data_IF_015714352227
#
_entry.id   IF_015714352227
#
_cell.length_a   1.000
_cell.length_b   1.000
_cell.length_c   1.000
_cell.angle_alpha   90.00
_cell.angle_beta   90.00
_cell.angle_gamma   90.00
#
_symmetry.space_group_name_H-M   'P 1'
#
loop_
_entity.id
_entity.type
_entity.pdbx_description
1 polymer ?
#
# COMPACT_ATOMS: atom_id res chain seq x y z
N UNK A 1 -36.88 -14.75 -52.50
CA UNK A 1 -37.40 -14.61 -51.29
C UNK A 1 -36.45 -15.71 -50.46
N UNK A 2 -34.93 -15.42 -50.90
CA UNK A 2 -34.22 -14.62 -50.24
C UNK A 2 -34.05 -14.63 -48.49
N UNK A 3 -33.78 -15.22 -47.77
CA UNK A 3 -32.50 -15.10 -47.07
C UNK A 3 -32.12 -13.91 -45.69
N UNK A 4 -33.04 -14.28 -44.76
CA UNK A 4 -32.24 -13.47 -43.73
C UNK A 4 -32.11 -14.60 -42.44
N UNK A 5 -31.59 -15.64 -42.25
CA UNK A 5 -30.80 -16.09 -41.23
C UNK A 5 -29.33 -15.18 -41.14
N UNK A 6 -29.66 -14.02 -40.60
CA UNK A 6 -28.53 -12.97 -40.19
C UNK A 6 -28.37 -13.35 -38.81
N UNK A 7 -27.99 -14.79 -38.27
CA UNK A 7 -27.57 -15.17 -37.38
C UNK A 7 -25.63 -14.53 -37.22
N UNK A 8 -25.70 -13.35 -36.65
CA UNK A 8 -24.54 -12.29 -36.56
C UNK A 8 -24.30 -13.36 -35.04
N UNK A 9 -23.74 -14.49 -34.48
CA UNK A 9 -23.11 -15.40 -34.14
C UNK A 9 -22.32 -13.74 -33.29
N UNK A 10 -22.15 -13.58 -31.98
CA UNK A 10 -21.69 -12.42 -31.42
C UNK A 10 -20.02 -13.03 -30.79
N UNK A 11 -19.28 -13.17 -32.21
CA UNK A 11 -17.82 -13.49 -32.36
C UNK A 11 -17.33 -12.18 -31.71
N UNK A 12 -17.01 -11.38 -31.26
CA UNK A 12 -15.74 -11.45 -30.46
C UNK A 12 -14.84 -11.86 -30.11
N UNK A 13 -14.03 -12.11 -30.40
CA UNK A 13 -12.65 -12.86 -30.10
C UNK A 13 -11.95 -11.72 -29.18
N UNK A 14 -12.11 -10.81 -28.37
CA UNK A 14 -11.56 -9.49 -28.54
C UNK A 14 -10.70 -9.60 -26.79
N UNK A 15 -10.70 -10.82 -25.97
CA UNK A 15 -10.03 -10.28 -24.97
C UNK A 15 -8.98 -11.41 -24.52
N UNK A 16 -9.24 -12.75 -24.75
CA UNK A 16 -8.97 -14.17 -24.38
C UNK A 16 -7.25 -13.59 -24.35
N UNK A 17 -6.30 -13.49 -23.30
CA UNK A 17 -5.48 -13.84 -22.87
C UNK A 17 -4.49 -12.72 -22.92
N UNK A 18 -4.03 -11.51 -22.84
CA UNK A 18 -3.01 -11.11 -22.68
C UNK A 18 -2.79 -10.85 -21.12
N UNK A 19 -3.83 -11.09 -20.47
CA UNK A 19 -3.98 -10.82 -18.87
C UNK A 19 -2.82 -11.56 -18.03
N UNK A 20 -2.60 -12.91 -18.40
CA UNK A 20 -1.66 -13.60 -17.34
C UNK A 20 -0.05 -12.69 -17.18
N UNK A 21 0.90 -12.50 -18.11
CA UNK A 21 1.66 -11.95 -18.27
C UNK A 21 1.95 -10.80 -17.15
N UNK A 22 1.21 -9.55 -17.43
CA UNK A 22 1.36 -8.50 -16.48
C UNK A 22 0.67 -8.82 -14.86
N UNK A 23 -0.08 -10.05 -14.80
CA UNK A 23 -0.67 -10.12 -13.64
C UNK A 23 0.65 -11.02 -12.47
N UNK A 24 1.36 -11.69 -13.75
CA UNK A 24 2.61 -12.35 -13.11
C UNK A 24 3.38 -11.85 -12.33
N UNK A 25 3.94 -10.53 -13.64
CA UNK A 25 4.83 -9.43 -13.53
C UNK A 25 4.86 -8.62 -12.12
N UNK A 26 3.49 -7.93 -11.87
CA UNK A 26 2.86 -7.22 -10.64
C UNK A 26 3.32 -8.38 -9.21
N UNK A 27 2.63 -9.73 -9.64
CA UNK A 27 2.73 -10.68 -8.23
C UNK A 27 4.34 -10.66 -8.49
N UNK A 28 5.14 -10.94 -8.94
CA UNK A 28 6.88 -10.81 -9.24
C UNK A 28 6.89 -10.09 -8.58
N UNK A 29 6.64 -8.53 -8.98
CA UNK A 29 7.32 -7.63 -8.30
C UNK A 29 6.74 -6.82 -6.94
N UNK A 30 5.71 -6.98 -6.87
CA UNK A 30 5.16 -7.32 -5.49
C UNK A 30 5.99 -8.08 -4.23
N UNK A 31 6.27 -9.38 -5.04
CA UNK A 31 6.78 -10.23 -3.97
C UNK A 31 8.62 -9.97 -3.89
N UNK A 32 9.55 -9.47 -5.14
CA UNK A 32 10.52 -8.81 -5.03
C UNK A 32 10.56 -7.57 -3.92
N UNK A 33 9.41 -6.86 -4.10
CA UNK A 33 9.24 -5.63 -3.22
C UNK A 33 8.91 -5.86 -1.31
N UNK A 34 8.43 -6.67 -1.24
CA UNK A 34 8.26 -7.84 0.16
C UNK A 34 9.65 -8.71 0.12
N UNK A 35 10.50 -9.27 -0.52
CA UNK A 35 11.27 -9.81 0.11
C UNK A 35 12.87 -8.77 0.12
N UNK A 36 12.41 -7.83 -0.74
CA UNK A 36 13.85 -6.81 -0.85
C UNK A 36 14.28 -5.61 0.58
N UNK A 37 12.47 -5.56 0.98
CA UNK A 37 12.68 -4.29 2.40
C UNK A 37 13.45 -4.51 3.11
N UNK A 38 12.38 -6.02 4.00
CA UNK A 38 13.23 -6.68 5.11
C UNK A 38 14.28 -7.00 4.83
N UNK A 39 15.68 -7.33 3.64
CA UNK A 39 16.56 -7.57 3.21
C UNK A 39 17.23 -5.93 3.69
N UNK A 40 17.21 -5.13 2.82
CA UNK A 40 17.38 -3.64 3.22
C UNK A 40 17.31 -3.53 4.29
N UNK A 41 16.27 -3.44 5.55
CA UNK A 41 16.48 -3.03 6.73
C UNK A 41 17.38 -3.99 7.60
N UNK A 42 17.41 -5.32 7.33
CA UNK A 42 18.67 -6.00 8.19
C UNK A 42 19.89 -5.57 7.48
N UNK A 43 20.10 -5.39 6.41
CA UNK A 43 20.99 -4.85 5.92
C UNK A 43 21.74 -3.70 6.67
N UNK A 44 20.83 -3.00 6.82
CA UNK A 44 20.89 -1.65 7.66
C UNK A 44 21.05 -1.67 8.77
N UNK A 45 20.77 -2.86 10.13
CA UNK A 45 21.11 -2.84 10.75
C UNK A 45 22.27 -3.33 11.19
N UNK A 46 22.98 -4.41 10.20
CA UNK A 46 24.14 -5.20 10.25
C UNK A 46 25.10 -4.27 9.46
N UNK A 47 25.32 -3.22 8.55
CA UNK A 47 25.92 -2.84 7.97
C UNK A 47 26.02 -0.60 8.18
N UNK A 48 25.98 -0.17 9.00
CA UNK A 48 25.03 1.16 9.50
C UNK A 48 26.33 2.01 8.69
N UNK A 49 27.43 1.38 8.42
CA UNK A 49 28.98 2.34 7.73
C UNK A 49 28.19 2.27 5.60
N UNK A 50 27.24 1.58 5.81
CA UNK A 50 26.94 1.93 4.21
C UNK A 50 26.08 2.80 3.51
N UNK A 51 25.65 4.06 4.55
CA UNK A 51 24.44 4.95 4.36
C UNK A 51 25.16 6.35 4.58
N UNK A 52 26.32 6.28 5.19
CA UNK A 52 27.06 7.86 5.06
C UNK A 52 27.68 8.42 3.88
N UNK A 53 27.75 7.70 3.11
CA UNK A 53 27.77 8.28 1.55
C UNK A 53 26.56 8.69 0.88
N UNK A 54 25.70 8.13 1.05
CA UNK A 54 24.56 8.75 0.60
C UNK A 54 23.20 9.38 1.04
N UNK A 55 23.55 9.88 2.65
CA UNK A 55 22.70 11.16 3.13
C UNK A 55 23.87 12.18 3.42
N UNK A 56 23.35 12.62 1.61
CA UNK A 56 23.81 13.86 1.42
C UNK A 56 22.64 15.21 1.89
N UNK A 57 21.29 14.70 1.73
CA UNK A 57 20.12 15.61 1.92
C UNK A 57 19.80 16.12 3.90
N UNK A 58 20.14 17.62 3.48
CA UNK A 58 20.05 18.20 4.57
C UNK A 58 18.65 18.14 5.82
N UNK A 59 17.74 17.54 5.37
CA UNK A 59 16.18 17.36 5.85
C UNK A 59 16.99 16.43 7.38
N UNK A 60 18.14 15.73 6.97
CA UNK A 60 18.24 14.12 8.44
C UNK A 60 19.69 14.55 8.59
N UNK A 61 19.87 16.19 9.40
CA UNK A 61 21.27 16.29 9.75
C UNK A 61 21.34 15.89 10.66
N UNK A 62 21.18 14.12 11.45
CA UNK A 62 21.02 13.58 12.33
C UNK A 62 22.30 12.00 12.13
N UNK A 63 23.21 12.55 12.84
CA UNK A 63 24.42 11.45 13.09
C UNK A 63 24.33 10.50 12.44
N UNK A 64 25.54 10.69 12.19
CA UNK A 64 25.93 9.08 11.84
C UNK A 64 25.17 7.91 12.46
N UNK A 65 24.63 7.22 11.55
CA UNK A 65 23.91 5.87 11.85
C UNK A 65 24.54 4.64 13.08
N UNK A 66 26.34 5.19 12.51
CA UNK A 66 27.25 4.25 13.23
C UNK A 66 27.15 4.72 14.98
N UNK A 67 26.66 6.21 15.28
CA UNK A 67 26.91 6.30 16.92
C UNK A 67 25.56 6.02 17.32
N UNK A 68 24.54 5.66 16.96
CA UNK A 68 23.27 5.14 16.89
C UNK A 68 23.44 3.58 17.72
N UNK A 69 22.77 3.64 19.30
CA UNK A 69 22.97 2.54 20.24
C UNK A 69 21.89 1.37 19.29
N UNK A 70 22.39 0.41 19.62
CA UNK A 70 21.43 -1.08 19.51
C UNK A 70 20.37 -0.85 19.25
N UNK A 71 19.48 -0.67 20.62
CA UNK A 71 18.18 -0.45 20.79
C UNK A 71 17.54 0.98 19.83
N UNK A 72 18.53 1.93 19.98
CA UNK A 72 17.57 2.87 18.76
C UNK A 72 17.56 2.26 17.09
N UNK A 73 17.98 1.35 16.99
CA UNK A 73 18.37 0.96 15.38
C UNK A 73 17.30 -0.19 15.66
N UNK A 74 17.20 -1.31 16.28
CA UNK A 74 16.34 -1.98 16.44
C UNK A 74 14.66 -1.04 16.67
N UNK A 75 14.66 -0.42 17.03
CA UNK A 75 13.21 0.63 17.55
C UNK A 75 12.82 1.60 16.19
N UNK A 76 13.80 2.07 15.77
CA UNK A 76 14.19 3.10 14.58
C UNK A 76 13.23 1.70 13.03
N UNK A 77 13.92 0.43 12.92
CA UNK A 77 13.38 -0.58 11.89
C UNK A 77 12.39 -1.34 12.57
N UNK A 78 12.10 -1.32 13.72
CA UNK A 78 10.56 -1.61 14.33
C UNK A 78 9.57 -0.92 13.96
N UNK A 79 9.93 0.26 14.16
CA UNK A 79 9.01 1.33 13.79
C UNK A 79 8.67 1.78 11.81
N UNK A 80 9.53 1.82 10.89
CA UNK A 80 9.46 1.60 9.45
C UNK A 80 9.07 -0.15 9.16
N UNK A 81 9.39 -0.72 9.43
CA UNK A 81 8.58 -1.77 9.22
C UNK A 81 7.08 -2.26 9.30
N UNK A 82 6.40 -0.96 10.61
CA UNK A 82 4.97 -0.92 10.26
C UNK A 82 4.49 -0.09 9.18
N UNK A 83 4.68 0.49 8.53
CA UNK A 83 3.95 1.24 7.70
C UNK A 83 4.60 0.49 6.47
N UNK A 84 5.31 -0.42 6.40
CA UNK A 84 6.16 -1.22 4.97
C UNK A 84 4.66 -2.53 5.01
N UNK A 85 4.74 -3.42 6.58
CA UNK A 85 3.42 -4.06 6.51
C UNK A 85 2.53 -3.63 6.04
N UNK A 86 1.82 -2.00 6.47
CA UNK A 86 0.76 -1.63 6.19
C UNK A 86 0.33 -1.73 4.54
N UNK A 87 1.77 -1.26 3.68
CA UNK A 87 1.70 -0.83 1.95
C UNK A 87 1.60 -2.80 1.75
N UNK A 88 1.83 -3.75 2.64
CA UNK A 88 1.82 -4.93 1.89
C UNK A 88 0.38 -5.18 2.19
N UNK A 89 -0.17 -5.20 3.32
CA UNK A 89 -1.45 -5.26 3.30
C UNK A 89 -2.53 -4.76 2.28
N UNK A 90 -1.86 -3.19 2.19
CA UNK A 90 -3.08 -2.67 0.99
C UNK A 90 -2.75 -3.49 -0.49
N UNK A 91 -1.57 -3.73 -0.79
CA UNK A 91 -1.15 -4.80 -1.92
C UNK A 91 -1.96 -5.89 -1.85
N UNK A 92 -1.82 -6.91 -0.97
CA UNK A 92 -2.15 -7.92 -0.53
C UNK A 92 -4.17 -7.68 -1.06
N UNK A 93 -4.97 -7.14 -0.44
CA UNK A 93 -6.24 -6.54 -0.43
C UNK A 93 -6.56 -6.54 -2.54
N UNK A 94 -5.61 -5.32 -2.87
CA UNK A 94 -5.50 -5.21 -4.45
C UNK A 94 -5.10 -6.50 -5.28
N UNK A 95 -4.53 -7.62 -4.94
CA UNK A 95 -4.70 -9.00 -5.34
C UNK A 95 -5.91 -9.46 -5.50
N UNK A 96 -6.39 -9.62 -4.26
CA UNK A 96 -7.67 -10.35 -3.72
C UNK A 96 -8.92 -9.69 -4.65
N UNK A 97 -8.90 -8.18 -4.96
CA UNK A 97 -10.38 -7.89 -5.89
C UNK A 97 -9.73 -8.21 -7.21
N UNK A 98 -8.33 -7.94 -7.50
CA UNK A 98 -7.85 -8.67 -8.76
C UNK A 98 -7.92 -10.03 -9.28
N UNK A 99 -7.95 -10.85 -8.03
CA UNK A 99 -7.84 -12.08 -8.32
C UNK A 99 -9.52 -12.84 -8.62
N UNK A 100 -10.65 -11.65 -7.93
CA UNK A 100 -11.87 -11.80 -8.37
C UNK A 100 -12.15 -10.85 -9.53
N UNK A 101 -11.48 -10.41 -10.19
CA UNK A 101 -11.99 -9.65 -11.41
C UNK A 101 -11.52 -10.78 -12.57
N UNK A 102 -10.70 -11.51 -12.23
CA UNK A 102 -10.30 -12.35 -13.12
C UNK A 102 -11.04 -13.60 -13.50
N UNK A 103 -11.86 -13.76 -12.40
CA UNK A 103 -12.46 -15.08 -12.51
C UNK A 103 -14.33 -14.76 -13.16
N UNK A 104 -14.43 -13.27 -13.14
CA UNK A 104 -15.45 -12.74 -13.31
C UNK A 104 -16.79 -12.43 -12.31
N UNK A 105 -16.17 -12.41 -11.38
CA UNK A 105 -16.86 -12.11 -10.32
C UNK A 105 -16.83 -10.66 -9.53
N UNK A 106 -17.02 -9.78 -10.44
CA UNK A 106 -17.09 -8.25 -10.08
C UNK A 106 -17.64 -8.09 -8.73
N UNK A 107 -19.16 -8.91 -8.38
CA UNK A 107 -19.92 -8.31 -7.33
C UNK A 107 -19.90 -9.16 -6.29
N UNK A 108 -18.51 -10.13 -6.08
CA UNK A 108 -18.58 -10.82 -4.69
C UNK A 108 -18.59 -10.18 -3.49
N UNK A 109 -18.87 -10.58 -2.23
CA UNK A 109 -18.77 -10.16 -1.11
C UNK A 109 -16.88 -9.56 -0.94
N UNK A 110 -16.27 -11.13 -1.56
CA UNK A 110 -14.72 -10.62 -1.04
C UNK A 110 -14.24 -9.58 -1.87
N UNK A 111 -14.50 -8.98 -3.17
CA UNK A 111 -13.84 -8.18 -3.92
C UNK A 111 -14.46 -6.73 -3.03
N UNK A 112 -15.57 -6.81 -2.95
CA UNK A 112 -16.08 -5.66 -1.90
C UNK A 112 -15.26 -5.45 -0.37
N UNK A 113 -15.42 -6.45 0.18
CA UNK A 113 -14.85 -6.42 1.32
C UNK A 113 -12.80 -6.19 1.30
N UNK A 114 -12.50 -6.61 0.55
CA UNK A 114 -11.44 -6.65 0.53
C UNK A 114 -10.99 -5.27 -0.50
N UNK A 115 -11.28 -4.34 -1.28
CA UNK A 115 -11.89 -3.01 -1.53
C UNK A 115 -11.61 -2.26 -0.46
N UNK A 116 -12.66 -2.67 0.61
CA UNK A 116 -12.52 -1.21 1.69
C UNK A 116 -11.41 -1.31 2.42
N UNK A 117 -11.18 -2.94 2.42
CA UNK A 117 -9.86 -2.76 3.78
C UNK A 117 -8.79 -2.01 2.85
N UNK A 118 -8.71 -2.20 1.77
CA UNK A 118 -7.60 -1.61 1.22
C UNK A 118 -7.35 -0.21 0.80
N UNK A 119 -9.05 0.64 0.89
CA UNK A 119 -9.03 2.14 1.21
C UNK A 119 -9.19 2.41 2.20
N UNK A 120 -9.09 1.54 3.20
CA UNK A 120 -9.05 2.09 4.65
C UNK A 120 -7.63 2.31 4.93
N UNK A 121 -6.41 1.07 4.62
CA UNK A 121 -5.41 0.79 4.52
C UNK A 121 -4.28 2.29 4.03
N UNK A 122 -5.09 2.82 2.79
CA UNK A 122 -4.58 3.66 2.05
C UNK A 122 -4.78 5.31 2.94
N UNK A 123 -6.25 5.22 3.49
CA UNK A 123 -6.77 6.42 4.26
C UNK A 123 -5.81 6.53 5.29
N UNK A 124 -5.17 4.76 6.23
CA UNK A 124 -4.61 5.77 7.70
C UNK A 124 -3.54 5.78 7.54
N UNK A 125 -2.57 5.36 6.33
CA UNK A 125 -1.55 5.38 5.85
C UNK A 125 -0.58 6.46 6.23
N UNK A 126 -1.06 8.05 5.94
CA UNK A 126 -0.31 9.48 6.31
C UNK A 126 -0.24 9.29 7.45
N UNK A 127 -1.64 8.98 8.12
CA UNK A 127 -1.89 8.63 9.94
C UNK A 127 -0.25 7.99 11.06
N UNK A 128 -0.49 7.12 9.87
CA UNK A 128 0.63 6.47 10.73
C UNK A 128 1.88 6.29 10.25
N UNK A 129 2.55 7.34 8.72
CA UNK A 129 3.38 8.40 9.01
C UNK A 129 4.12 8.88 9.79
N UNK A 130 2.75 10.21 10.31
CA UNK A 130 3.00 10.76 10.29
C UNK A 130 3.89 10.89 11.90
N UNK A 131 2.82 9.47 12.67
CA UNK A 131 3.65 8.66 14.15
C UNK A 131 4.48 8.20 13.64
N UNK A 132 4.85 7.47 12.92
CA UNK A 132 6.56 7.00 12.74
C UNK A 132 7.06 7.88 13.10
N UNK A 133 6.87 9.01 11.94
CA UNK A 133 8.05 10.46 11.94
C UNK A 133 8.57 11.57 13.20
N UNK A 134 7.17 11.30 14.41
CA UNK A 134 7.73 11.39 15.69
C UNK A 134 8.23 10.63 16.16
N UNK A 135 7.71 9.36 16.32
CA UNK A 135 8.53 8.45 17.05
C UNK A 135 10.34 8.34 16.70
N UNK A 136 10.39 8.79 15.64
CA UNK A 136 11.97 8.03 15.18
C UNK A 136 12.60 9.74 15.30
N UNK A 137 11.79 10.66 15.66
CA UNK A 137 12.66 12.29 15.88
C UNK A 137 12.60 12.16 17.57
N UNK A 138 11.57 11.62 18.17
CA UNK A 138 11.98 11.11 19.75
C UNK A 138 13.05 10.31 20.16
N UNK A 139 13.15 8.66 19.79
CA UNK A 139 14.22 8.12 19.56
C UNK A 139 15.65 8.35 19.15
N UNK A 140 15.93 9.49 18.23
CA UNK A 140 17.07 10.06 17.58
C UNK A 140 17.41 10.88 18.57
N UNK A 141 16.90 12.20 19.30
CA UNK A 141 17.29 12.86 20.22
C UNK A 141 16.75 12.42 21.70
N UNK A 142 16.50 11.42 22.12
CA UNK A 142 16.31 11.30 23.43
C UNK A 142 17.49 10.97 23.99
N UNK A 143 18.77 10.88 23.84
CA UNK A 143 20.33 10.78 24.26
C UNK A 143 20.85 12.42 24.49
N UNK A 144 20.10 13.18 23.91
CA UNK A 144 20.89 14.49 23.76
C UNK A 144 20.12 15.27 25.33
N UNK A 145 21.26 16.07 25.62
CA UNK A 145 21.28 16.79 27.24
C UNK A 145 19.80 17.84 26.96
N UNK A 146 19.50 18.13 28.65
CA UNK A 146 18.14 19.11 28.18
C UNK A 146 18.47 19.68 27.68
N UNK A 147 17.30 20.16 26.43
CA UNK A 147 17.79 21.77 25.58
C UNK A 147 17.79 21.35 23.96
N UNK A 148 18.52 19.82 23.79
CA UNK A 148 18.43 19.51 22.73
C UNK A 148 17.10 18.51 21.79
N UNK A 149 16.56 18.17 23.13
CA UNK A 149 15.38 17.43 22.58
C UNK A 149 14.36 17.93 21.62
N UNK A 150 14.28 17.09 20.35
CA UNK A 150 13.37 17.60 19.16
C UNK A 150 11.99 17.07 18.92
N UNK A 151 10.90 16.86 18.82
CA UNK A 151 10.09 16.57 18.43
C UNK A 151 9.60 17.29 16.96
N UNK A 152 9.91 16.64 15.81
CA UNK A 152 9.80 17.42 14.72
C UNK A 152 8.59 16.04 14.07
N UNK A 153 7.56 17.35 13.82
CA UNK A 153 5.84 16.76 13.03
C UNK A 153 6.28 17.52 11.89
N UNK A 154 6.49 16.53 10.75
CA UNK A 154 6.43 17.19 9.41
C UNK A 154 5.01 16.57 8.74
N UNK A 155 4.31 17.67 8.02
CA UNK A 155 3.27 17.16 6.97
C UNK A 155 3.44 17.42 5.74
N UNK A 156 3.80 16.88 4.68
CA UNK A 156 3.55 17.37 3.10
C UNK A 156 2.75 17.49 2.78
N UNK A 157 2.63 18.20 1.40
CA UNK A 157 1.67 17.79 0.55
C UNK A 157 1.34 16.54 -0.26
N UNK A 158 2.72 15.34 -0.29
CA UNK A 158 2.13 14.26 -0.93
C UNK A 158 1.25 13.52 0.61
N UNK A 159 1.74 14.04 2.05
CA UNK A 159 0.69 13.03 2.57
C UNK A 159 -0.76 13.59 2.80
N UNK A 160 -1.31 14.82 2.67
CA UNK A 160 -2.34 14.77 2.55
C UNK A 160 -3.25 14.50 0.70
N UNK A 161 -2.37 14.69 -0.20
CA UNK A 161 -2.68 14.05 -1.52
C UNK A 161 -3.08 12.37 -1.10
N UNK A 162 -2.11 12.02 -0.27
CA UNK A 162 -2.22 10.60 -0.03
C UNK A 162 -3.46 10.06 0.62
N UNK A 163 -3.98 11.10 1.80
CA UNK A 163 -4.83 10.90 2.75
C UNK A 163 -6.30 10.84 1.65
N UNK A 164 -6.08 12.28 0.46
CA UNK A 164 -7.17 12.47 -0.20
C UNK A 164 -7.52 11.44 -0.73
N UNK A 165 -6.71 10.81 -1.57
CA UNK A 165 -6.87 9.53 -2.36
C UNK A 165 -7.24 8.48 -1.63
N UNK A 166 -7.00 8.25 -0.53
CA UNK A 166 -7.49 7.18 -0.01
C UNK A 166 -9.13 7.53 0.84
N UNK A 167 -9.34 8.73 0.76
CA UNK A 167 -10.64 8.63 1.45
C UNK A 167 -11.68 8.67 0.19
N UNK A 168 -11.61 9.04 -0.98
CA UNK A 168 -12.10 8.67 -2.12
C UNK A 168 -12.26 7.23 -2.54
N UNK A 169 -10.85 6.37 -2.76
CA UNK A 169 -11.17 5.17 -2.64
C UNK A 169 -11.89 4.54 -1.92
N UNK A 170 -12.53 5.33 -0.13
CA UNK A 170 -13.07 4.65 0.62
C UNK A 170 -14.59 4.88 0.02
N UNK A 171 -15.08 5.91 -0.47
CA UNK A 171 -16.48 6.75 -1.26
C UNK A 171 -16.44 5.46 -2.70
N UNK A 172 -15.42 5.09 -3.21
CA UNK A 172 -15.59 3.73 -4.09
C UNK A 172 -15.92 2.52 -3.51
N UNK A 173 -15.23 2.53 -2.78
CA UNK A 173 -15.68 1.00 -1.82
C UNK A 173 -17.17 0.74 -1.39
N UNK A 174 -17.65 2.19 -0.78
CA UNK A 174 -18.78 2.31 -0.18
C UNK A 174 -19.81 1.84 -1.52
N UNK A 175 -19.57 2.84 -1.94
CA UNK A 175 -20.42 3.11 -3.72
C UNK A 175 -20.62 1.43 -4.43
N UNK A 176 -19.46 0.79 -4.28
CA UNK A 176 -19.44 -0.44 -5.06
C UNK A 176 -20.63 -1.56 -3.96
N UNK A 177 -20.40 -1.09 -2.80
CA UNK A 177 -21.43 -2.20 -1.86
C UNK A 177 -22.67 -1.73 -1.76
N UNK A 178 -23.00 -0.05 -2.34
CA UNK A 178 -24.80 -0.16 -2.73
C UNK A 178 -24.82 -0.96 -3.61
N UNK A 179 -23.88 -0.72 -4.88
CA UNK A 179 -24.10 -1.39 -6.14
C UNK A 179 -24.22 -3.07 -5.99
N UNK A 180 -23.74 -3.46 -5.26
CA UNK A 180 -23.73 -4.89 -4.54
C UNK A 180 -25.44 -5.58 -4.26
N UNK A 181 -25.70 -4.09 -3.25
CA UNK A 181 -26.66 -4.37 -2.60
C UNK A 181 -28.32 -4.25 -3.45
N UNK A 182 -28.27 -3.42 -4.48
CA UNK A 182 -28.89 -3.33 -5.31
C UNK A 182 -29.15 -4.46 -6.64
N UNK A 183 -27.99 -4.93 -6.96
CA UNK A 183 -27.95 -6.02 -7.67
C UNK A 183 -28.73 -7.59 -6.83
N UNK A 184 -28.43 -7.58 -5.44
CA UNK A 184 -28.83 -8.82 -5.07
C UNK A 184 -30.52 -8.77 -4.88
N UNK A 185 -30.94 -7.66 -4.52
CA UNK A 185 -32.60 -7.36 -4.41
C UNK A 185 -33.21 -7.56 -5.69
N UNK A 186 -32.60 -7.51 -6.68
CA UNK A 186 -32.93 -7.61 -8.46
C UNK A 186 -33.17 -8.83 -8.53
N UNK A 187 -31.95 -9.75 -7.81
CA UNK A 187 -32.12 -11.33 -8.13
C UNK A 187 -33.13 -12.09 -6.79
N UNK A 188 -33.70 -11.60 -6.29
CA UNK A 188 -34.36 -11.86 -4.93
C UNK A 188 -36.41 -12.14 -5.81
N UNK A 189 -36.12 -10.97 -7.04
CA UNK A 189 -37.57 -10.35 -7.68
C UNK A 189 -38.06 -11.53 -9.08
N UNK A 190 -36.97 -11.92 -9.05
CA UNK A 190 -37.23 -13.11 -10.49
C UNK A 190 -36.96 -14.32 -9.88
#
# INVERSE_FOLDING_TARGET
>A
MSSEQSSTAGDTPASKVRHSRLYYLCHGLLWLFMGLQPVGLLWLLLFPDSLSDVSSDPLWGIRDLAELSLWQRITMTAVGSATVAMMMLAAWNMRTVAMQFARGLFFSALSVQATRRMALLLAFFPLVKMVEQAILSVVMTIDRGPGEKMLVINTSNHDLAALLVGIMMLLFAEALAHAKAQREELEEIV
#
